data_IF_791739960022
#
_entry.id   IF_791739960022
#
_cell.length_a   1.000
_cell.length_b   1.000
_cell.length_c   1.000
_cell.angle_alpha   90.00
_cell.angle_beta   90.00
_cell.angle_gamma   90.00
#
_symmetry.space_group_name_H-M   'P 1'
#
loop_
_entity.id
_entity.type
_entity.pdbx_description
1 polymer ?
#
# COMPACT_ATOMS: atom_id res chain seq x y z
N UNK A 1 0.78 -10.29 20.94
CA UNK A 1 -0.27 -9.54 21.83
C UNK A 1 -0.68 -8.51 21.00
N UNK A 2 -1.93 -8.27 21.49
CA UNK A 2 -3.15 -7.40 20.74
C UNK A 2 -2.12 -5.72 20.55
N UNK A 3 -2.02 -5.96 19.18
CA UNK A 3 -1.80 -4.40 18.89
C UNK A 3 -2.88 -3.48 19.29
N UNK A 4 -1.53 -1.99 19.56
CA UNK A 4 -2.17 -0.82 20.19
C UNK A 4 -3.29 -0.24 19.77
N UNK A 5 -3.43 -0.84 18.50
CA UNK A 5 -4.69 -0.39 17.51
C UNK A 5 -5.66 -0.72 17.79
N UNK A 6 -6.15 -2.40 18.52
CA UNK A 6 -7.19 -2.82 18.58
C UNK A 6 -7.66 -2.24 20.31
N UNK A 7 -6.66 -2.40 20.98
CA UNK A 7 -6.93 -1.19 21.89
C UNK A 7 -7.97 0.03 21.99
N UNK A 8 -7.09 0.82 21.00
CA UNK A 8 -7.86 2.33 20.70
C UNK A 8 -8.90 2.02 20.29
N UNK A 9 -9.15 1.21 19.21
CA UNK A 9 -11.00 0.83 18.18
C UNK A 9 -11.55 0.44 19.58
N UNK A 10 -11.56 -0.38 20.71
CA UNK A 10 -12.39 -0.45 21.28
C UNK A 10 -13.04 0.41 22.73
N UNK A 11 -12.11 1.68 22.55
CA UNK A 11 -12.55 2.99 23.17
C UNK A 11 -13.37 3.98 22.36
N UNK A 12 -13.29 3.37 21.03
CA UNK A 12 -14.51 4.08 20.84
C UNK A 12 -15.64 4.37 20.73
N UNK A 13 -16.36 5.49 20.60
CA UNK A 13 -17.87 5.65 20.17
C UNK A 13 -18.42 4.47 19.72
N UNK A 14 -18.17 4.51 18.44
CA UNK A 14 -18.76 3.55 17.52
C UNK A 14 -18.63 2.28 17.54
N UNK A 15 -17.20 1.64 18.36
CA UNK A 15 -17.25 0.15 18.41
C UNK A 15 -18.20 -0.14 19.44
N UNK A 16 -18.77 0.57 20.10
CA UNK A 16 -19.71 0.78 21.37
C UNK A 16 -21.61 0.10 20.77
N UNK A 17 -21.47 1.14 19.54
CA UNK A 17 -22.63 1.09 18.71
C UNK A 17 -22.84 -0.36 17.85
N UNK A 18 -21.56 -1.55 17.75
CA UNK A 18 -21.60 -2.37 17.20
C UNK A 18 -21.40 -3.80 18.07
N UNK A 19 -22.31 -4.09 19.42
CA UNK A 19 -22.13 -5.09 20.54
C UNK A 19 -21.41 -6.65 19.80
N UNK A 20 -22.05 -6.54 18.43
CA UNK A 20 -21.38 -8.17 17.63
C UNK A 20 -19.86 -7.70 17.58
N UNK A 21 -19.64 -6.97 17.06
CA UNK A 21 -18.37 -6.38 16.66
C UNK A 21 -17.18 -6.29 17.88
N UNK A 22 -17.74 -5.34 19.04
CA UNK A 22 -16.92 -5.46 20.39
C UNK A 22 -16.68 -6.35 20.79
N UNK A 23 -17.56 -7.67 20.67
CA UNK A 23 -17.12 -9.11 21.61
C UNK A 23 -15.99 -9.47 20.14
N UNK A 24 -16.29 -9.20 18.99
CA UNK A 24 -15.45 -10.09 18.59
C UNK A 24 -13.78 -9.73 18.52
N UNK A 25 -14.07 -8.46 18.56
CA UNK A 25 -12.73 -7.53 18.80
C UNK A 25 -11.45 -7.77 20.18
N UNK A 26 -12.56 -7.94 21.25
CA UNK A 26 -12.35 -8.67 22.37
C UNK A 26 -12.30 -9.76 22.49
N UNK A 27 -12.53 -10.73 21.62
CA UNK A 27 -12.33 -12.53 21.80
C UNK A 27 -10.77 -12.38 21.12
N UNK A 28 -10.72 -11.45 19.72
CA UNK A 28 -9.12 -11.65 19.38
C UNK A 28 -8.43 -10.70 20.13
N UNK A 29 -8.97 -9.94 21.25
CA UNK A 29 -7.49 -9.42 22.01
C UNK A 29 -7.59 -10.38 23.58
N UNK A 30 -8.01 -11.39 23.68
CA UNK A 30 -7.66 -12.56 24.26
C UNK A 30 -7.51 -13.56 23.67
N UNK A 31 -6.97 -13.53 22.29
CA UNK A 31 -6.58 -14.81 21.36
C UNK A 31 -7.09 -16.05 21.35
N UNK A 32 -9.19 -15.77 21.38
CA UNK A 32 -10.27 -16.59 21.46
C UNK A 32 -10.52 -16.55 19.72
N UNK A 33 -9.68 -16.85 19.06
CA UNK A 33 -9.96 -17.18 17.56
C UNK A 33 -11.03 -17.65 17.32
N UNK A 34 -11.64 -19.03 17.39
CA UNK A 34 -13.11 -19.39 17.34
C UNK A 34 -14.58 -18.85 17.61
N UNK A 35 -14.23 -17.88 19.04
CA UNK A 35 -15.33 -16.91 19.50
C UNK A 35 -15.09 -15.52 18.22
N UNK A 36 -14.02 -15.35 18.15
CA UNK A 36 -13.74 -13.90 17.15
C UNK A 36 -14.28 -14.27 16.09
N UNK A 37 -14.17 -15.37 15.25
CA UNK A 37 -14.60 -15.38 13.74
C UNK A 37 -16.18 -15.58 14.22
N UNK A 38 -16.79 -16.50 15.08
CA UNK A 38 -18.27 -16.58 15.67
C UNK A 38 -18.70 -15.63 15.64
N UNK A 39 -18.47 -14.35 16.24
CA UNK A 39 -19.13 -12.85 16.66
C UNK A 39 -18.89 -11.93 15.42
N UNK A 40 -17.53 -12.49 14.72
CA UNK A 40 -17.39 -11.86 12.89
C UNK A 40 -18.52 -11.74 12.35
N UNK A 41 -18.88 -13.33 12.31
CA UNK A 41 -20.04 -13.84 11.12
C UNK A 41 -21.33 -13.21 11.80
N UNK A 42 -21.58 -12.94 13.12
CA UNK A 42 -22.68 -12.67 13.56
C UNK A 42 -23.29 -11.07 13.30
N UNK A 43 -21.94 -10.17 13.10
CA UNK A 43 -21.45 -9.08 12.96
C UNK A 43 -21.83 -8.63 11.62
N UNK A 44 -21.24 -9.23 10.72
CA UNK A 44 -21.37 -8.99 9.06
C UNK A 44 -22.99 -9.68 8.92
N UNK A 45 -23.49 -10.53 9.22
CA UNK A 45 -24.87 -10.68 9.17
C UNK A 45 -25.82 -9.69 9.89
N UNK A 46 -25.70 -8.88 11.10
CA UNK A 46 -26.29 -7.82 11.29
C UNK A 46 -26.77 -6.55 10.40
N UNK A 47 -24.83 -6.18 9.78
CA UNK A 47 -24.54 -5.45 9.09
C UNK A 47 -25.28 -5.62 7.65
N UNK A 48 -25.32 -7.13 6.99
CA UNK A 48 -26.07 -7.04 5.66
C UNK A 48 -27.57 -6.48 5.82
N UNK A 49 -28.25 -6.32 6.59
CA UNK A 49 -29.46 -5.96 6.94
C UNK A 49 -29.79 -4.43 6.93
N UNK A 50 -28.28 -3.92 7.58
CA UNK A 50 -28.67 -2.53 7.16
C UNK A 50 -28.98 -1.49 5.62
N UNK A 51 -29.57 -0.27 6.06
CA UNK A 51 -29.53 -0.07 4.93
C UNK A 51 -27.75 0.68 4.50
N UNK A 52 -28.41 1.09 3.29
CA UNK A 52 -26.75 1.36 2.56
C UNK A 52 -25.77 2.73 3.35
N UNK A 53 -26.55 3.91 3.89
CA UNK A 53 -26.06 5.00 4.40
C UNK A 53 -25.44 4.49 5.47
N UNK A 54 -26.23 3.35 6.48
CA UNK A 54 -25.20 2.47 7.60
C UNK A 54 -24.27 1.72 7.56
N UNK A 55 -24.25 1.06 6.23
CA UNK A 55 -23.13 0.26 6.07
C UNK A 55 -21.83 1.29 5.61
N UNK A 56 -22.04 2.66 4.63
CA UNK A 56 -21.51 3.36 4.61
C UNK A 56 -20.50 4.19 5.71
N UNK A 57 -21.38 4.22 6.51
CA UNK A 57 -20.76 5.03 8.16
C UNK A 57 -19.54 4.09 8.69
N UNK A 58 -20.11 2.65 8.37
CA UNK A 58 -19.38 1.40 8.73
C UNK A 58 -18.08 1.13 8.53
N UNK A 59 -18.05 1.47 7.34
CA UNK A 59 -16.73 1.15 6.40
C UNK A 59 -16.32 2.66 5.98
N UNK A 60 -16.40 3.82 5.84
CA UNK A 60 -15.42 4.72 5.92
C UNK A 60 -15.46 4.89 7.47
N UNK A 61 -16.24 4.98 8.80
CA UNK A 61 -14.90 5.09 10.46
C UNK A 61 -14.04 4.00 10.04
N UNK A 62 -14.75 2.91 9.96
CA UNK A 62 -13.09 1.48 9.79
C UNK A 62 -12.14 2.19 9.07
N UNK A 63 -12.17 2.12 7.86
CA UNK A 63 -11.03 2.05 7.05
C UNK A 63 -10.29 3.46 7.31
N UNK A 64 -10.86 4.27 7.12
CA UNK A 64 -10.26 5.54 8.16
C UNK A 64 -9.39 5.37 9.14
N UNK A 65 -10.14 4.50 10.20
CA UNK A 65 -9.45 4.01 11.40
C UNK A 65 -8.09 3.01 10.75
N UNK A 66 -8.35 2.45 9.95
CA UNK A 66 -7.46 1.38 9.43
C UNK A 66 -5.99 1.72 8.36
N UNK A 67 -6.69 3.53 7.90
CA UNK A 67 -5.83 3.55 6.69
C UNK A 67 -4.01 3.76 6.88
N UNK A 68 -3.79 4.00 8.18
CA UNK A 68 -1.86 4.39 8.64
C UNK A 68 -1.82 3.05 9.56
N UNK A 69 -2.44 2.15 9.80
CA UNK A 69 -2.27 1.07 10.93
C UNK A 69 -1.45 0.10 10.01
N UNK A 70 -0.34 -0.67 10.63
CA UNK A 70 0.28 -1.61 10.45
C UNK A 70 -0.12 -3.10 11.14
N UNK A 71 -0.55 -3.62 9.89
CA UNK A 71 -1.38 -5.33 10.55
C UNK A 71 -2.93 -5.35 10.54
N UNK A 72 -3.28 -4.58 9.70
CA UNK A 72 -4.45 -4.51 9.55
C UNK A 72 -5.23 -5.23 9.66
N UNK A 73 -4.47 -6.18 8.58
CA UNK A 73 -4.97 -7.64 8.05
C UNK A 73 -5.84 -8.89 8.84
N UNK A 74 -5.29 -8.54 10.00
CA UNK A 74 -5.98 -9.10 11.31
C UNK A 74 -7.66 -8.67 11.99
N UNK A 75 -7.91 -7.59 11.37
CA UNK A 75 -9.00 -7.09 11.81
C UNK A 75 -9.95 -7.29 10.21
N UNK A 76 -9.53 -6.84 9.44
CA UNK A 76 -10.00 -7.08 7.90
C UNK A 76 -9.99 -8.38 7.38
N UNK A 77 -10.51 -9.24 8.48
CA UNK A 77 -10.43 -10.73 7.33
C UNK A 77 -11.25 -10.80 6.38
N UNK A 78 -11.08 -11.75 5.90
CA UNK A 78 -11.67 -12.18 4.57
C UNK A 78 -13.42 -11.76 4.62
N UNK A 79 -13.97 -12.64 5.35
CA UNK A 79 -15.32 -12.67 5.31
C UNK A 79 -16.00 -11.59 5.47
N UNK A 80 -15.18 -10.06 6.79
CA UNK A 80 -15.70 -8.97 6.22
C UNK A 80 -15.57 -8.21 5.17
N UNK A 81 -14.42 -8.32 4.31
CA UNK A 81 -14.07 -8.07 2.95
C UNK A 81 -15.20 -8.19 1.96
N UNK A 82 -14.90 -9.38 1.76
CA UNK A 82 -15.66 -10.05 0.98
C UNK A 82 -17.32 -9.56 0.43
N UNK A 83 -17.69 -9.88 1.96
CA UNK A 83 -19.55 -9.98 2.05
C UNK A 83 -20.15 -8.44 2.74
N UNK A 84 -19.23 -7.81 2.95
CA UNK A 84 -19.22 -6.42 3.49
C UNK A 84 -18.53 -4.94 2.81
N UNK A 85 -16.88 -5.30 3.50
CA UNK A 85 -16.53 -3.87 2.41
C UNK A 85 -16.84 -3.67 0.96
N UNK A 86 -15.98 -4.68 0.14
CA UNK A 86 -15.96 -4.60 -0.88
C UNK A 86 -17.25 -4.31 -1.46
N UNK A 87 -18.50 -5.10 -1.24
CA UNK A 87 -19.79 -4.41 -1.86
C UNK A 87 -20.32 -3.25 -1.25
N UNK A 88 -19.76 -2.74 -0.58
CA UNK A 88 -20.25 -1.07 0.10
C UNK A 88 -19.45 -0.25 -0.97
N UNK A 89 -18.15 -0.50 -1.13
CA UNK A 89 -17.07 0.24 -1.80
C UNK A 89 -17.18 0.48 -2.94
N UNK A 90 -17.78 -0.81 -3.45
CA UNK A 90 -17.92 -0.79 -5.80
C UNK A 90 -19.44 0.10 -5.41
N UNK A 91 -20.83 -0.32 -4.89
CA UNK A 91 -21.59 0.38 -4.74
C UNK A 91 -21.21 2.06 -4.65
N UNK A 92 -20.59 2.44 -3.33
CA UNK A 92 -20.12 3.81 -3.41
C UNK A 92 -19.40 4.52 -4.15
N UNK A 93 -18.39 3.85 -5.01
CA UNK A 93 -18.05 4.34 -5.95
C UNK A 93 -18.82 4.45 -7.48
N UNK A 94 -19.61 3.60 -7.73
CA UNK A 94 -21.13 3.52 -8.61
C UNK A 94 -22.18 4.79 -8.46
N UNK A 95 -22.21 5.37 -7.03
CA UNK A 95 -23.69 6.49 -6.24
C UNK A 95 -22.51 7.43 -6.21
N UNK A 96 -21.51 7.63 -6.30
CA UNK A 96 -20.60 8.83 -5.84
C UNK A 96 -19.33 8.78 -6.49
N UNK A 97 -19.44 9.00 -7.96
CA UNK A 97 -17.81 8.65 -8.58
C UNK A 97 -16.55 10.21 -8.04
N UNK A 98 -17.48 10.51 -7.84
CA UNK A 98 -16.56 11.77 -7.53
C UNK A 98 -15.76 11.66 -5.62
N UNK A 99 -16.17 10.78 -5.16
CA UNK A 99 -15.91 10.50 -3.85
C UNK A 99 -14.35 9.64 -4.33
N UNK A 100 -13.35 9.96 -3.76
CA UNK A 100 -11.69 9.10 -3.76
C UNK A 100 -12.05 8.07 -2.96
N UNK A 101 -12.30 8.27 -1.86
CA UNK A 101 -11.85 7.66 -0.59
C UNK A 101 -12.34 5.99 -1.19
N UNK A 102 -13.18 5.72 -2.03
CA UNK A 102 -13.60 3.94 -2.02
C UNK A 102 -12.38 3.63 -3.10
N UNK A 103 -11.68 4.24 -4.38
CA UNK A 103 -10.84 4.08 -5.13
C UNK A 103 -9.21 3.56 -4.08
N UNK A 104 -9.03 4.86 -3.31
CA UNK A 104 -7.77 4.79 -2.67
C UNK A 104 -7.87 3.53 -1.52
N UNK A 105 -9.05 3.15 -0.65
CA UNK A 105 -9.12 2.06 -0.04
C UNK A 105 -8.76 0.72 -0.90
N UNK A 106 -9.37 0.66 -2.22
CA UNK A 106 -9.63 -0.90 -2.62
C UNK A 106 -8.16 -0.71 -3.04
N UNK A 107 -6.99 0.41 -3.46
CA UNK A 107 -5.54 0.21 -3.26
C UNK A 107 -4.92 -0.18 -2.27
N UNK A 108 -5.06 1.27 -1.32
CA UNK A 108 -4.22 0.74 0.13
C UNK A 108 -4.37 -0.53 0.61
N UNK A 109 -5.72 -1.53 0.47
CA UNK A 109 -6.06 -2.66 1.69
C UNK A 109 -6.03 -3.80 0.43
N UNK A 110 -5.55 -3.49 -0.87
CA UNK A 110 -5.42 -4.55 -2.12
C UNK A 110 -6.70 -5.40 -1.97
N UNK A 111 -7.54 -4.84 -1.82
CA UNK A 111 -8.44 -5.78 -1.98
C UNK A 111 -9.29 -6.50 -2.69
N UNK A 112 -8.50 -5.80 -4.38
CA UNK A 112 -8.19 -6.65 -5.36
C UNK A 112 -6.52 -6.85 -5.91
N UNK A 113 -6.02 -7.64 -5.85
CA UNK A 113 -4.46 -7.40 -5.75
C UNK A 113 -4.03 -6.75 -6.96
N UNK A 114 -4.58 -7.37 -8.17
CA UNK A 114 -4.63 -7.57 -9.57
C UNK A 114 -4.92 -5.87 -9.88
N UNK A 115 -5.75 -5.00 -8.96
CA UNK A 115 -6.01 -4.27 -9.69
C UNK A 115 -5.93 -3.03 -8.36
N UNK A 116 -4.38 -2.98 -7.53
CA UNK A 116 -4.33 -2.20 -6.61
C UNK A 116 -3.93 -0.79 -6.87
N UNK A 117 -3.03 -1.17 -8.48
CA UNK A 117 -2.33 0.13 -8.47
C UNK A 117 -3.18 1.11 -9.20
N UNK A 118 -4.12 0.15 -10.12
CA UNK A 118 -5.38 1.04 -10.92
C UNK A 118 -6.32 1.93 -9.55
N UNK A 119 -6.20 1.36 -9.07
CA UNK A 119 -7.21 2.17 -8.17
C UNK A 119 -6.52 3.06 -7.21
N UNK A 120 -5.17 3.01 -7.00
CA UNK A 120 -4.34 4.20 -6.09
C UNK A 120 -4.04 5.00 -7.45
N UNK A 121 -4.11 5.24 -8.53
CA UNK A 121 -4.02 5.86 -9.39
C UNK A 121 -5.39 6.68 -9.72
N UNK A 122 -6.36 6.13 -9.81
CA UNK A 122 -7.61 6.88 -9.73
C UNK A 122 -8.09 7.51 -8.59
N UNK A 123 -7.77 7.23 -7.30
CA UNK A 123 -7.68 7.96 -6.14
C UNK A 123 -6.92 9.11 -6.81
N UNK A 124 -5.52 9.04 -7.09
CA UNK A 124 -4.36 10.69 -7.29
C UNK A 124 -5.01 11.29 -8.72
N UNK A 125 -5.39 10.84 -9.52
CA UNK A 125 -6.14 11.17 -10.80
C UNK A 125 -7.28 12.17 -10.17
N UNK A 126 -8.02 11.97 -9.55
CA UNK A 126 -9.54 12.46 -9.02
C UNK A 126 -9.20 13.72 -7.75
N UNK A 127 -8.36 13.07 -7.09
CA UNK A 127 -8.05 13.78 -5.66
C UNK A 127 -7.09 14.64 -5.51
N UNK A 128 -6.09 14.57 -6.66
CA UNK A 128 -5.10 15.35 -6.85
C UNK A 128 -4.04 14.98 -5.96
N UNK A 129 -3.13 16.30 -5.54
CA UNK A 129 -1.72 16.41 -4.79
C UNK A 129 -3.02 16.32 -2.95
N UNK A 130 -4.11 15.72 -2.66
CA UNK A 130 -4.46 16.12 -1.36
C UNK A 130 -5.15 14.16 -0.83
N UNK A 131 -4.45 13.63 -1.53
CA UNK A 131 -4.54 12.08 -1.86
C UNK A 131 -3.49 11.37 -1.19
N UNK A 132 -2.56 12.32 -0.46
CA UNK A 132 -1.33 11.85 -0.19
C UNK A 132 -0.98 10.22 0.55
N UNK A 133 -1.62 10.03 1.28
CA UNK A 133 -1.62 8.52 1.12
C UNK A 133 -1.89 7.66 0.11
N UNK A 134 -2.60 7.60 -0.82
CA UNK A 134 -2.21 6.76 -2.03
C UNK A 134 -0.92 7.17 -2.75
N UNK A 135 -0.70 8.46 -3.02
CA UNK A 135 0.74 8.80 -3.57
C UNK A 135 1.52 7.89 -2.69
N UNK A 136 1.54 8.11 -1.21
CA UNK A 136 2.80 7.24 -0.61
C UNK A 136 2.71 5.64 -0.94
N UNK A 137 1.77 5.33 -0.78
CA UNK A 137 1.36 3.68 -1.20
C UNK A 137 1.92 3.45 -2.63
N UNK A 138 1.30 4.34 -3.70
CA UNK A 138 2.41 4.18 -5.12
C UNK A 138 3.68 4.49 -5.17
N UNK A 139 3.95 5.15 -4.24
CA UNK A 139 5.49 5.29 -4.33
C UNK A 139 6.40 4.35 -4.01
N UNK A 140 5.37 3.62 -2.45
CA UNK A 140 6.29 2.64 -1.78
C UNK A 140 6.11 1.07 -3.09
N UNK A 141 5.29 0.95 -3.56
CA UNK A 141 5.01 -0.47 -4.93
C UNK A 141 5.88 0.07 -5.67
N UNK A 142 6.04 1.17 -6.10
CA UNK A 142 6.70 1.56 -7.55
C UNK A 142 8.77 1.30 -6.77
N UNK A 143 8.97 1.80 -5.97
CA UNK A 143 10.22 1.15 -5.16
C UNK A 143 10.47 0.23 -5.09
N UNK A 144 9.43 -0.80 -4.86
CA UNK A 144 9.82 -2.03 -4.46
C UNK A 144 9.94 -2.86 -5.38
N UNK A 145 9.23 -2.52 -6.50
CA UNK A 145 9.05 -2.90 -8.20
C UNK A 145 11.21 -2.99 -8.29
N UNK A 146 11.19 -2.06 -8.40
CA UNK A 146 12.55 -1.33 -8.68
C UNK A 146 13.61 -2.52 -8.19
N UNK A 147 13.64 -2.41 -6.56
CA UNK A 147 14.34 -3.15 -5.82
C UNK A 147 13.89 -4.56 -6.13
N UNK A 148 13.01 -5.28 -6.85
CA UNK A 148 12.58 -6.31 -7.18
C UNK A 148 13.31 -6.72 -8.49
N UNK A 149 13.33 -5.82 -9.24
CA UNK A 149 14.16 -5.22 -10.44
C UNK A 149 15.94 -5.82 -10.39
N UNK A 150 16.37 -5.19 -9.36
CA UNK A 150 17.58 -5.00 -9.37
C UNK A 150 18.59 -6.11 -7.75
N UNK A 151 17.44 -6.69 -7.76
CA UNK A 151 18.05 -7.47 -5.84
C UNK A 151 18.87 -8.75 -6.79
N UNK A 152 18.81 -8.92 -8.00
CA UNK A 152 20.12 -10.12 -7.86
C UNK A 152 21.21 -9.74 -9.03
N UNK A 153 21.42 -8.66 -9.29
CA UNK A 153 22.07 -7.60 -10.00
C UNK A 153 23.90 -8.38 -9.84
N UNK A 154 23.86 -8.96 -8.67
CA UNK A 154 25.24 -9.37 -8.09
C UNK A 154 25.55 -10.90 -8.43
N UNK A 155 24.21 -11.30 -9.06
CA UNK A 155 24.28 -12.62 -9.62
C UNK A 155 24.64 -12.60 -11.89
N UNK A 156 24.72 -10.96 -11.66
CA UNK A 156 24.39 -10.38 -13.11
C UNK A 156 23.03 -11.16 -13.89
N UNK A 157 22.33 -10.98 -12.83
CA UNK A 157 20.19 -11.26 -13.55
C UNK A 157 19.91 -10.05 -13.01
N UNK A 158 19.09 -9.17 -14.02
CA UNK A 158 18.61 -8.33 -14.14
C UNK A 158 16.82 -9.26 -14.46
N UNK A 159 15.95 -8.69 -13.88
CA UNK A 159 14.16 -9.35 -13.38
C UNK A 159 13.36 -8.43 -14.42
N UNK A 160 13.83 -8.10 -14.63
CA UNK A 160 12.76 -7.20 -15.35
C UNK A 160 13.07 -6.15 -16.98
N UNK A 161 12.07 -5.82 -17.46
CA UNK A 161 12.01 -5.11 -18.94
C UNK A 161 13.34 -3.97 -18.67
N UNK A 162 14.37 -2.92 -19.34
CA UNK A 162 14.59 -2.02 -19.10
C UNK A 162 14.22 -0.90 -19.47
N UNK A 163 13.27 -0.95 -20.15
CA UNK A 163 12.18 0.20 -20.52
C UNK A 163 10.79 0.57 -19.63
N UNK A 164 10.70 -0.50 -19.00
CA UNK A 164 9.73 -1.05 -17.51
C UNK A 164 9.79 0.11 -16.55
N UNK A 165 11.27 -0.41 -16.70
CA UNK A 165 11.94 0.68 -15.12
C UNK A 165 11.95 1.94 -15.03
N UNK A 166 12.56 2.61 -16.99
CA UNK A 166 12.56 3.48 -17.01
C UNK A 166 11.52 4.31 -17.14
N UNK A 167 10.45 3.69 -16.89
CA UNK A 167 8.74 4.61 -16.79
C UNK A 167 8.91 4.37 -15.32
N UNK A 168 8.81 3.51 -14.72
CA UNK A 168 8.90 3.31 -13.28
C UNK A 168 9.54 4.34 -12.55
N UNK A 169 10.80 4.66 -13.00
CA UNK A 169 11.65 5.53 -12.17
C UNK A 169 11.09 6.86 -12.51
N UNK A 170 11.01 7.05 -13.52
CA UNK A 170 10.16 8.65 -14.24
C UNK A 170 9.01 8.86 -13.36
N UNK A 171 7.91 7.74 -13.18
CA UNK A 171 6.46 7.93 -12.45
C UNK A 171 6.97 7.95 -11.17
N UNK A 172 7.69 7.19 -10.35
CA UNK A 172 8.14 7.32 -8.80
C UNK A 172 8.55 9.02 -8.70
N UNK A 173 9.67 9.57 -9.64
CA UNK A 173 9.72 10.72 -9.05
C UNK A 173 8.91 11.78 -9.55
N UNK A 174 7.89 11.43 -10.42
CA UNK A 174 6.96 12.88 -10.22
C UNK A 174 5.96 12.47 -9.05
N UNK A 175 5.67 11.38 -8.89
CA UNK A 175 4.57 11.17 -7.68
C UNK A 175 5.62 11.62 -6.35
N UNK A 176 6.89 11.48 -6.03
CA UNK A 176 7.68 12.22 -5.02
C UNK A 176 7.52 13.39 -5.06
N UNK A 177 7.57 14.41 -6.68
CA UNK A 177 7.73 15.94 -6.19
C UNK A 177 5.86 15.94 -5.72
N UNK A 178 5.11 15.10 -5.46
CA UNK A 178 3.97 15.90 -4.89
C UNK A 178 3.82 15.20 -3.56
N UNK A 179 4.26 14.88 -3.15
CA UNK A 179 4.54 14.96 -1.33
C UNK A 179 4.63 16.08 -0.50
N UNK A 180 3.70 16.09 0.39
CA UNK A 180 3.75 17.65 1.47
C UNK A 180 5.04 17.46 2.09
N UNK A 181 4.56 16.30 2.80
CA UNK A 181 5.86 15.89 3.82
C UNK A 181 7.18 15.99 3.65
N UNK A 182 7.98 17.11 3.89
CA UNK A 182 8.74 17.15 3.52
C UNK A 182 10.21 15.99 4.27
N UNK A 183 10.46 15.44 5.19
CA UNK A 183 11.02 14.21 5.84
C UNK A 183 10.55 13.25 4.77
N UNK A 184 9.27 13.04 4.65
CA UNK A 184 8.76 11.60 3.96
C UNK A 184 9.57 11.38 2.38
N UNK A 185 9.42 13.30 1.71
CA UNK A 185 10.08 12.93 0.35
C UNK A 185 11.54 13.12 0.70
N UNK A 186 12.19 13.27 1.32
CA UNK A 186 13.92 13.32 1.81
C UNK A 186 13.84 11.82 1.33
N UNK A 187 13.36 11.12 2.34
CA UNK A 187 13.55 9.25 2.69
C UNK A 187 13.45 8.75 0.78
N UNK A 188 12.06 9.26 0.82
CA UNK A 188 11.92 8.62 -0.79
C UNK A 188 12.76 9.27 -1.89
N UNK A 189 13.18 10.34 -1.75
CA UNK A 189 13.91 10.90 -2.88
C UNK A 189 15.31 10.48 -2.48
N UNK A 190 16.04 9.52 -1.71
CA UNK A 190 17.35 9.03 -1.33
C UNK A 190 16.80 7.73 -1.73
N UNK A 191 16.19 7.06 -1.51
CA UNK A 191 15.87 5.73 -2.05
C UNK A 191 15.50 6.01 -3.75
N UNK A 192 14.86 6.62 -4.16
CA UNK A 192 15.13 6.72 -5.47
C UNK A 192 16.11 7.01 -6.23
N UNK A 193 16.73 7.65 -5.44
CA UNK A 193 18.06 7.70 -6.16
C UNK A 193 19.29 7.01 -6.39
N UNK A 194 18.97 5.66 -5.28
CA UNK A 194 20.07 4.76 -5.46
C UNK A 194 19.64 3.70 -6.19
N UNK A 195 18.42 3.83 -7.07
CA UNK A 195 17.58 3.01 -7.77
C UNK A 195 18.27 3.38 -9.14
N UNK A 196 17.90 5.14 -9.29
CA UNK A 196 18.41 5.37 -10.29
C UNK A 196 19.77 5.51 -10.64
N UNK A 197 20.59 5.26 -9.78
CA UNK A 197 22.32 4.86 -9.66
C UNK A 197 22.50 3.55 -10.43
N UNK A 198 21.51 2.37 -9.56
CA UNK A 198 22.02 1.48 -9.89
C UNK A 198 21.20 0.81 -11.77
N UNK A 199 20.51 1.74 -11.66
CA UNK A 199 19.73 1.57 -13.45
C UNK A 199 20.92 2.03 -14.27
N UNK A 200 20.87 3.31 -13.91
CA UNK A 200 22.20 3.67 -14.55
C UNK A 200 23.59 2.99 -15.05
N UNK A 201 23.88 2.41 -13.92
CA UNK A 201 25.11 1.63 -14.07
C UNK A 201 24.78 0.04 -14.44
N UNK A 202 23.69 -0.12 -14.95
CA UNK A 202 23.31 -1.52 -15.39
C UNK A 202 23.40 -0.90 -16.65
N UNK A 203 22.45 -0.07 -17.09
CA UNK A 203 22.62 0.36 -18.80
C UNK A 203 24.11 0.50 -19.30
N UNK A 204 24.87 1.55 -18.21
CA UNK A 204 26.40 1.92 -19.17
C UNK A 204 26.98 -0.20 -18.91
N UNK A 205 26.84 -0.95 -18.25
CA UNK A 205 27.59 -2.32 -18.04
C UNK A 205 26.93 -2.94 -19.39
N UNK A 206 25.63 -3.24 -19.47
CA UNK A 206 25.46 -3.43 -21.04
C UNK A 206 25.97 -3.22 -22.16
N UNK A 207 27.06 -1.92 -22.00
CA UNK A 207 27.15 -1.56 -23.36
C UNK A 207 28.79 -1.44 -23.59
N UNK A 208 29.17 -1.62 -22.23
CA UNK A 208 30.64 -1.97 -21.82
C UNK A 208 31.29 -3.22 -22.22
N UNK A 209 30.09 -4.39 -21.92
CA UNK A 209 30.51 -5.92 -21.53
C UNK A 209 31.82 -6.04 -21.64
N UNK A 210 32.07 -6.53 -20.41
CA UNK A 210 33.77 -6.74 -20.16
C UNK A 210 33.91 -8.23 -19.38
N UNK A 211 32.99 -8.19 -17.97
CA UNK A 211 33.07 -8.99 -17.25
C UNK A 211 32.06 -9.05 -16.71
N UNK A 212 31.81 -9.43 -15.47
CA UNK A 212 30.52 -9.77 -14.41
C UNK A 212 30.43 -8.26 -13.87
N UNK A 213 28.91 -7.72 -14.24
CA UNK A 213 28.07 -6.70 -13.19
C UNK A 213 28.89 -5.96 -11.89
N UNK A 214 29.42 -6.66 -10.76
CA UNK A 214 29.69 -6.39 -9.80
C UNK A 214 31.33 -6.35 -9.87
N UNK A 215 32.27 -7.12 -10.57
CA UNK A 215 33.57 -6.54 -10.83
C UNK A 215 33.76 -5.39 -11.97
N UNK A 216 32.73 -5.26 -12.79
CA UNK A 216 33.03 -4.08 -13.73
C UNK A 216 32.34 -2.83 -13.02
N UNK A 217 31.71 -2.81 -11.44
CA UNK A 217 31.22 -1.84 -10.94
C UNK A 217 32.58 -1.23 -9.99
N UNK A 218 32.96 -2.22 -9.88
CA UNK A 218 34.16 -2.10 -8.64
C UNK A 218 35.23 -1.05 -9.41
N UNK A 219 35.50 -1.75 -10.65
CA UNK A 219 36.53 -1.18 -11.56
C UNK A 219 36.16 0.61 -11.72
N UNK A 220 34.66 0.64 -11.82
CA UNK A 220 34.41 2.43 -12.30
C UNK A 220 34.43 2.93 -10.88
N UNK A 221 34.03 2.66 -9.85
CA UNK A 221 34.57 3.00 -8.52
C UNK A 221 35.70 3.59 -8.28
N UNK A 222 36.67 2.96 -8.12
CA UNK A 222 38.66 2.91 -8.59
C UNK A 222 38.82 3.70 -9.34
N UNK A 223 38.19 3.91 -10.78
CA UNK A 223 39.40 4.89 -11.64
C UNK A 223 38.02 5.88 -11.08
N UNK A 224 36.82 6.28 -10.07
CA UNK A 224 36.24 7.31 -10.41
C UNK A 224 37.19 8.15 -8.75
N UNK A 225 37.73 7.52 -8.45
CA UNK A 225 38.31 7.90 -6.91
C UNK A 225 39.91 8.58 -7.39
N UNK A 226 40.30 8.06 -8.46
CA UNK A 226 41.74 8.25 -8.78
C UNK A 226 41.48 9.69 -9.84
N UNK A 227 40.93 9.99 -9.78
CA UNK A 227 40.04 10.94 -10.53
C UNK A 227 40.29 12.47 -9.86
N UNK A 228 39.60 12.52 -8.69
CA UNK A 228 39.50 13.59 -7.76
C UNK A 228 41.35 14.06 -7.09
#
# INVERSE_FOLDING_TARGET
>A
MPTTFLKQLLQEKESSDFSSLRSAYLAKQQGLRNVFLQQMNKFIAEALVWDIQRQRQFTDWLLTACEREEDVHELLIHPLNERLLKPVLKQWMNDLPEDVRPYRWFGIFSFEEDNSLEYLQTAIDRGGRQEQLAIETMIRHLLNWLWYAFHHLNEDLYLSETEDDAETLKETRLLIDQLDDSVQKTEFMEEWQEHARTYELWLRFLKEETEGFMEWRERQEKQGENKQ
#
